data_IF_020511032675
#
_entry.id   IF_020511032675
#
_cell.length_a   1.000
_cell.length_b   1.000
_cell.length_c   1.000
_cell.angle_alpha   90.00
_cell.angle_beta   90.00
_cell.angle_gamma   90.00
#
_symmetry.space_group_name_H-M   'P 1'
#
loop_
_entity.id
_entity.type
_entity.pdbx_description
1 polymer ?
#
# COMPACT_ATOMS: atom_id res chain seq x y z
N UNK A 1 3.76 -16.79 18.64
CA UNK A 1 2.34 -18.29 18.49
C UNK A 1 2.81 -19.02 17.16
N UNK A 2 3.81 -19.90 16.60
CA UNK A 2 4.57 -20.84 16.09
C UNK A 2 3.39 -21.62 15.34
N UNK A 3 1.96 -21.61 15.20
CA UNK A 3 0.70 -21.56 14.59
C UNK A 3 0.57 -21.23 12.59
N UNK A 4 1.64 -19.95 12.63
CA UNK A 4 1.94 -19.26 11.66
C UNK A 4 3.14 -20.06 11.18
N UNK A 5 4.00 -20.54 11.61
CA UNK A 5 5.35 -20.97 10.57
C UNK A 5 5.17 -22.41 10.41
N UNK A 6 5.05 -22.29 8.86
CA UNK A 6 5.12 -23.57 7.93
C UNK A 6 6.28 -24.58 8.65
N UNK A 7 5.73 -25.59 8.73
CA UNK A 7 6.75 -26.68 9.36
C UNK A 7 6.46 -28.21 8.04
N UNK A 8 7.23 -28.79 7.85
CA UNK A 8 7.41 -29.71 7.37
C UNK A 8 8.42 -31.25 7.95
N UNK A 9 7.65 -32.32 7.65
CA UNK A 9 8.27 -33.17 8.16
C UNK A 9 8.55 -34.56 7.03
N UNK A 10 9.81 -34.86 6.38
CA UNK A 10 9.71 -35.62 5.57
C UNK A 10 10.72 -36.90 6.24
N UNK A 11 9.88 -37.56 6.65
CA UNK A 11 10.43 -39.15 6.94
C UNK A 11 11.43 -39.61 6.25
N UNK A 12 12.25 -40.51 6.70
CA UNK A 12 13.54 -41.57 6.07
C UNK A 12 13.10 -42.07 5.51
N UNK A 13 13.22 -42.80 4.27
CA UNK A 13 12.97 -44.32 3.74
C UNK A 13 14.09 -44.71 3.02
N UNK A 14 14.36 -45.64 4.11
CA UNK A 14 15.99 -46.41 3.86
C UNK A 14 15.79 -47.54 2.60
N UNK A 15 14.79 -48.05 2.15
CA UNK A 15 14.78 -49.25 0.76
C UNK A 15 14.52 -48.08 0.24
N UNK A 16 14.39 -46.74 -0.37
CA UNK A 16 14.77 -46.22 -1.46
C UNK A 16 16.07 -46.12 -2.20
N UNK A 17 16.63 -45.94 -3.19
CA UNK A 17 17.45 -46.14 -4.08
C UNK A 17 17.64 -44.49 -4.64
N UNK A 18 18.40 -43.90 -4.57
CA UNK A 18 19.51 -43.48 -3.33
C UNK A 18 18.14 -43.48 -1.95
N UNK A 19 18.45 -43.94 -0.87
CA UNK A 19 17.99 -43.96 0.12
C UNK A 19 17.54 -42.32 0.89
N UNK A 20 16.81 -42.40 0.93
CA UNK A 20 15.57 -40.69 1.55
C UNK A 20 16.25 -40.26 3.03
N UNK A 21 16.79 -39.35 2.97
CA UNK A 21 17.29 -39.77 4.70
C UNK A 21 15.46 -38.95 5.46
N UNK A 22 15.83 -38.61 6.82
CA UNK A 22 14.74 -38.11 7.47
C UNK A 22 15.46 -36.13 6.78
N UNK A 23 14.23 -35.39 6.60
CA UNK A 23 14.35 -34.41 6.32
C UNK A 23 13.47 -33.23 7.49
N UNK A 24 13.92 -32.05 7.84
CA UNK A 24 12.70 -31.06 8.93
C UNK A 24 12.93 -29.78 8.43
N UNK A 25 11.73 -29.12 7.85
CA UNK A 25 12.14 -27.71 7.22
C UNK A 25 11.02 -27.05 8.21
N UNK A 26 11.83 -25.97 8.66
CA UNK A 26 11.08 -24.91 9.35
C UNK A 26 11.38 -23.66 8.84
N UNK A 27 10.60 -22.58 8.59
CA UNK A 27 10.42 -21.03 8.65
C UNK A 27 11.01 -20.27 9.49
N UNK A 28 11.92 -19.43 9.36
CA UNK A 28 12.87 -18.47 10.81
C UNK A 28 12.78 -17.01 9.99
N UNK A 29 13.01 -16.64 11.23
CA UNK A 29 13.02 -14.57 10.84
C UNK A 29 14.21 -14.43 10.03
N UNK A 30 13.66 -13.73 9.17
CA UNK A 30 15.05 -12.89 7.93
C UNK A 30 15.81 -11.90 8.10
N UNK A 31 15.42 -11.60 9.71
CA UNK A 31 16.26 -10.43 9.91
C UNK A 31 15.38 -9.18 10.13
N UNK A 32 16.25 -8.24 10.79
CA UNK A 32 15.55 -6.68 10.35
C UNK A 32 14.55 -6.01 9.33
N UNK A 33 13.46 -5.94 9.78
CA UNK A 33 12.85 -5.05 8.72
C UNK A 33 11.93 -3.81 8.56
N UNK A 34 12.42 -2.92 7.49
CA UNK A 34 12.78 -1.82 7.22
C UNK A 34 10.87 -1.35 6.71
N UNK A 35 10.21 -0.50 7.44
CA UNK A 35 9.19 -0.45 7.35
C UNK A 35 8.68 1.07 6.80
N UNK A 36 8.32 1.37 5.66
CA UNK A 36 7.61 2.80 5.01
C UNK A 36 6.17 2.94 4.79
N UNK A 37 5.39 3.40 6.09
CA UNK A 37 4.26 3.41 6.08
C UNK A 37 3.72 5.32 5.00
N UNK A 38 2.56 4.81 4.54
CA UNK A 38 1.10 5.38 3.84
C UNK A 38 1.56 7.02 4.20
N UNK A 39 1.36 7.88 3.41
CA UNK A 39 0.71 9.42 3.78
C UNK A 39 -1.07 9.40 4.26
N UNK A 40 -1.83 8.51 3.87
CA UNK A 40 -2.86 8.72 3.86
C UNK A 40 -3.72 7.63 4.55
N UNK A 41 -3.22 6.73 5.24
CA UNK A 41 -3.60 5.92 6.13
C UNK A 41 -2.45 5.82 7.21
N UNK A 42 -3.02 6.58 8.08
CA UNK A 42 -1.95 6.65 9.32
C UNK A 42 -1.59 5.61 10.58
N UNK A 43 -2.44 4.63 10.26
CA UNK A 43 -3.14 3.53 11.04
C UNK A 43 -2.94 2.35 10.70
N UNK A 44 -3.42 2.06 9.67
CA UNK A 44 -3.76 0.65 8.54
C UNK A 44 -2.35 0.52 7.95
N UNK A 45 -2.08 1.51 7.33
CA UNK A 45 -0.46 1.08 6.74
C UNK A 45 0.72 1.81 7.12
N UNK A 46 0.52 1.87 8.15
CA UNK A 46 1.63 2.59 8.68
C UNK A 46 2.51 2.48 9.91
N UNK A 47 2.78 3.09 10.81
CA UNK A 47 3.74 2.17 11.58
C UNK A 47 3.43 1.59 12.67
N UNK A 48 2.10 1.08 12.69
CA UNK A 48 1.58 -0.16 13.27
C UNK A 48 0.55 -1.30 12.35
N UNK A 49 1.17 -0.95 10.87
CA UNK A 49 0.35 -1.32 9.68
C UNK A 49 0.39 -2.98 9.63
N UNK A 50 0.08 -3.42 8.19
CA UNK A 50 -0.07 -4.61 7.87
C UNK A 50 1.59 -4.81 8.17
N UNK A 51 2.64 -4.66 7.31
CA UNK A 51 3.74 -4.39 7.40
C UNK A 51 4.65 -4.59 8.42
N UNK A 52 4.37 -3.49 9.21
CA UNK A 52 5.17 -4.14 10.61
C UNK A 52 4.54 -5.49 11.83
N UNK A 53 3.02 -5.21 11.27
CA UNK A 53 2.58 -6.68 12.07
C UNK A 53 2.76 -7.82 11.44
N UNK A 54 2.94 -7.84 10.00
CA UNK A 54 3.52 -9.37 9.23
C UNK A 54 4.60 -9.42 9.75
N UNK A 55 5.82 -8.35 9.94
CA UNK A 55 7.07 -8.61 10.14
C UNK A 55 7.35 -9.19 11.80
N UNK A 56 6.19 -8.31 12.82
CA UNK A 56 6.49 -9.23 14.04
C UNK A 56 6.15 -10.45 14.09
N UNK A 57 4.76 -10.39 12.84
CA UNK A 57 4.44 -12.13 13.06
C UNK A 57 5.53 -13.39 13.15
N UNK A 58 6.27 -12.89 11.68
CA UNK A 58 7.52 -13.65 11.30
C UNK A 58 8.47 -13.70 12.05
N UNK A 59 8.29 -12.83 13.22
CA UNK A 59 10.18 -12.54 14.47
C UNK A 59 10.66 -12.00 13.96
N UNK A 60 10.88 -10.90 12.96
CA UNK A 60 11.54 -10.43 12.14
C UNK A 60 11.29 -8.73 13.30
N UNK A 61 12.81 -8.33 13.78
CA UNK A 61 12.88 -6.79 14.09
C UNK A 61 11.87 -5.46 13.13
N UNK A 62 12.14 -4.77 13.45
CA UNK A 62 10.66 -3.49 12.78
C UNK A 62 11.74 -2.27 13.08
N UNK A 63 12.30 -1.54 12.07
CA UNK A 63 12.72 -0.27 11.81
C UNK A 63 11.72 0.10 11.30
N UNK A 64 10.59 1.15 11.62
CA UNK A 64 9.33 2.46 11.10
C UNK A 64 10.41 3.30 10.69
N UNK A 65 9.95 3.58 9.73
CA UNK A 65 10.35 5.61 9.06
C UNK A 65 9.13 5.82 8.64
N UNK A 66 9.09 6.90 9.81
CA UNK A 66 8.08 8.05 10.10
C UNK A 66 7.48 8.12 8.70
N UNK A 67 5.98 8.29 8.37
CA UNK A 67 5.61 9.65 7.11
C UNK A 67 5.36 11.00 8.08
N UNK A 68 6.09 12.00 7.15
CA UNK A 68 6.04 13.41 7.82
C UNK A 68 4.65 13.92 7.67
N UNK A 69 3.96 13.86 6.85
CA UNK A 69 2.50 14.10 6.94
C UNK A 69 1.78 13.94 8.44
N UNK A 70 1.89 12.76 8.95
CA UNK A 70 1.26 12.67 10.46
C UNK A 70 2.72 11.70 11.49
N UNK A 71 3.75 12.37 11.68
CA UNK A 71 4.57 12.40 12.51
C UNK A 71 4.32 12.39 13.52
N UNK A 72 3.30 13.06 14.48
CA UNK A 72 2.83 13.11 15.34
C UNK A 72 1.93 11.61 15.65
N UNK A 73 0.86 11.46 14.86
CA UNK A 73 0.56 10.36 15.23
C UNK A 73 1.40 9.11 14.98
N UNK A 74 2.67 9.23 14.16
CA UNK A 74 3.24 7.95 14.26
C UNK A 74 4.14 7.71 15.71
N UNK A 75 4.33 9.08 16.16
CA UNK A 75 5.05 8.85 17.62
C UNK A 75 4.56 8.07 18.49
N UNK A 76 2.67 8.69 18.53
CA UNK A 76 2.02 7.92 19.69
C UNK A 76 1.71 6.60 19.54
N UNK A 77 1.87 6.59 18.11
CA UNK A 77 1.77 4.67 18.00
C UNK A 77 3.09 3.87 18.32
N UNK A 78 3.98 4.87 18.10
CA UNK A 78 5.57 3.93 18.09
C UNK A 78 5.65 3.75 19.95
N UNK A 79 5.25 4.87 20.66
CA UNK A 79 5.25 4.95 21.70
C UNK A 79 4.60 3.56 22.25
N UNK A 80 3.33 3.70 22.08
CA UNK A 80 2.68 2.27 22.46
C UNK A 80 2.89 0.77 21.82
N UNK A 81 3.70 0.77 21.02
CA UNK A 81 4.35 -0.28 20.94
C UNK A 81 5.66 -0.58 21.52
N UNK A 82 6.30 0.38 21.99
CA UNK A 82 7.77 0.23 22.88
C UNK A 82 7.19 -0.51 24.38
N UNK A 83 5.84 0.41 24.56
CA UNK A 83 5.19 -0.04 25.84
C UNK A 83 4.73 -1.45 25.72
N UNK A 84 4.02 -2.11 24.84
CA UNK A 84 3.61 -3.25 24.68
C UNK A 84 4.93 -4.16 24.84
N UNK A 85 6.05 -4.26 24.17
CA UNK A 85 6.80 -5.12 24.05
C UNK A 85 7.70 -4.74 25.48
N UNK A 86 8.04 -3.85 26.20
CA UNK A 86 8.43 -3.65 27.21
C UNK A 86 7.52 -4.38 28.30
N UNK A 87 6.24 -4.33 28.64
CA UNK A 87 4.69 -5.40 29.26
C UNK A 87 5.05 -7.02 29.41
N UNK A 88 5.68 -6.94 27.80
CA UNK A 88 5.62 -8.43 27.06
C UNK A 88 7.09 -8.80 27.36
N UNK A 89 7.66 -8.50 27.87
CA UNK A 89 9.56 -8.67 28.65
C UNK A 89 10.15 -8.95 26.95
N UNK A 90 9.69 -8.05 26.42
CA UNK A 90 10.41 -8.35 24.55
C UNK A 90 11.95 -8.12 24.46
N UNK A 91 12.60 -8.58 24.42
CA UNK A 91 14.24 -7.60 23.83
C UNK A 91 13.83 -6.07 23.67
N UNK A 92 14.56 -5.62 23.60
CA UNK A 92 15.09 -4.39 23.59
C UNK A 92 15.62 -4.41 22.17
N UNK A 93 15.20 -3.49 21.11
CA UNK A 93 15.99 -3.51 19.91
C UNK A 93 14.84 -4.22 18.68
N UNK A 94 14.17 -4.83 19.05
CA UNK A 94 12.98 -5.46 18.53
C UNK A 94 11.83 -4.57 17.34
N UNK A 95 11.53 -3.09 17.70
CA UNK A 95 11.14 -2.01 17.37
C UNK A 95 11.65 -0.89 17.18
N UNK A 96 12.25 0.17 16.30
CA UNK A 96 12.67 0.96 16.08
C UNK A 96 11.97 1.93 15.41
N UNK A 97 11.85 3.25 15.83
CA UNK A 97 11.19 4.34 15.29
C UNK A 97 11.71 5.31 14.79
N UNK A 98 12.28 6.10 12.93
CA UNK A 98 13.00 6.81 12.81
C UNK A 98 11.93 7.92 12.20
N UNK A 99 12.36 9.49 12.58
CA UNK A 99 11.74 10.23 11.67
C UNK A 99 12.73 10.58 10.56
N UNK A 100 12.65 11.36 9.75
CA UNK A 100 13.18 12.31 8.70
C UNK A 100 12.42 12.27 7.44
N UNK A 101 12.46 13.47 6.46
CA UNK A 101 11.75 13.88 5.13
C UNK A 101 12.52 13.92 3.99
N UNK A 102 14.18 13.52 4.50
CA UNK A 102 14.95 13.31 3.29
C UNK A 102 15.21 12.35 2.75
N UNK A 103 15.52 12.12 1.27
CA UNK A 103 15.73 10.72 0.58
C UNK A 103 16.68 9.85 1.00
N UNK A 104 17.60 10.75 1.93
CA UNK A 104 19.06 9.94 2.10
C UNK A 104 18.62 9.06 3.21
N UNK A 105 18.15 9.36 4.34
CA UNK A 105 17.74 8.59 5.38
C UNK A 105 16.92 7.46 4.95
N UNK A 106 15.81 7.29 3.45
CA UNK A 106 15.45 6.04 3.10
C UNK A 106 16.65 5.02 2.28
N UNK A 107 17.58 5.77 1.95
CA UNK A 107 18.63 5.09 1.36
C UNK A 107 19.54 4.76 2.04
N UNK A 108 19.82 5.17 3.37
CA UNK A 108 20.50 4.30 4.09
C UNK A 108 20.36 3.48 4.94
N UNK A 109 18.57 3.23 4.74
CA UNK A 109 17.99 2.22 6.12
C UNK A 109 18.07 1.13 4.87
N UNK A 110 17.65 1.43 3.67
CA UNK A 110 17.62 -0.08 2.43
C UNK A 110 18.85 -0.34 2.70
N UNK A 111 19.93 0.38 2.20
CA UNK A 111 21.14 -0.19 1.73
C UNK A 111 22.01 -0.57 3.47
N UNK A 112 21.65 -0.28 4.33
CA UNK A 112 22.30 -0.51 5.44
C UNK A 112 22.44 -2.52 5.46
N UNK A 113 23.51 -3.04 5.60
CA UNK A 113 24.07 -4.25 5.44
C UNK A 113 22.99 -5.38 6.29
N UNK A 114 22.43 -4.80 7.76
CA UNK A 114 21.62 -5.67 8.25
C UNK A 114 19.95 -5.72 8.20
N UNK A 115 19.66 -4.72 7.06
CA UNK A 115 18.33 -4.28 6.37
C UNK A 115 18.11 -6.04 5.66
N UNK A 116 17.39 -6.56 5.71
CA UNK A 116 16.79 -8.33 5.28
C UNK A 116 15.62 -8.12 4.34
N UNK A 117 14.76 -7.22 4.60
CA UNK A 117 13.82 -6.44 3.66
C UNK A 117 13.00 -5.54 3.91
N UNK A 118 12.17 -5.21 3.57
CA UNK A 118 11.48 -3.24 3.25
C UNK A 118 10.03 -3.87 3.00
N UNK A 119 9.23 -3.14 3.72
CA UNK A 119 7.66 -2.79 3.47
C UNK A 119 7.73 -1.60 2.92
N UNK A 120 6.80 -1.08 2.05
CA UNK A 120 6.48 -0.02 1.80
C UNK A 120 4.55 0.06 1.62
N UNK A 121 4.38 1.03 1.05
CA UNK A 121 3.00 1.42 0.87
C UNK A 121 3.31 2.94 0.47
N UNK A 122 3.01 2.92 -1.17
CA UNK A 122 3.01 4.50 -0.72
C UNK A 122 2.68 5.00 -2.87
N UNK A 123 3.60 6.16 -2.97
CA UNK A 123 3.44 6.33 -4.50
C UNK A 123 4.84 4.98 -5.05
N UNK A 124 4.34 4.86 -7.12
CA UNK A 124 5.33 4.35 -7.64
C UNK A 124 6.65 4.23 -7.26
N UNK A 125 6.38 5.95 -7.69
CA UNK A 125 8.22 6.42 -7.87
C UNK A 125 8.94 6.50 -6.52
N UNK A 126 8.07 6.16 -4.93
CA UNK A 126 9.22 6.16 -4.10
C UNK A 126 9.15 4.11 -3.48
N UNK A 127 8.16 3.29 -4.35
CA UNK A 127 8.56 2.15 -4.36
C UNK A 127 9.37 1.75 -4.82
N UNK A 128 9.29 2.08 -6.16
CA UNK A 128 10.34 1.84 -7.59
C UNK A 128 11.39 1.97 -7.03
N UNK A 129 12.16 3.43 -6.46
CA UNK A 129 13.58 3.67 -6.00
C UNK A 129 14.10 2.72 -4.98
N UNK A 130 13.02 2.75 -3.85
CA UNK A 130 13.56 1.80 -2.53
C UNK A 130 13.67 0.31 -3.51
N UNK A 131 12.94 -0.42 -4.07
CA UNK A 131 12.98 -1.56 -5.26
C UNK A 131 14.49 -1.61 -5.85
N UNK A 132 14.68 -0.51 -6.46
CA UNK A 132 15.57 -0.21 -7.29
C UNK A 132 17.30 -0.67 -5.83
N UNK A 133 17.31 0.23 -5.09
CA UNK A 133 18.27 -0.03 -4.32
C UNK A 133 18.26 -1.15 -3.24
N UNK A 134 17.11 -2.14 -3.17
CA UNK A 134 17.14 -3.35 -2.61
C UNK A 134 17.92 -4.15 -3.21
N UNK A 135 17.51 -3.98 -4.59
CA UNK A 135 18.43 -5.10 -5.88
C UNK A 135 20.11 -4.88 -6.04
N UNK A 136 19.80 -3.14 -5.69
CA UNK A 136 21.51 -2.98 -6.15
C UNK A 136 22.32 -3.44 -5.38
N UNK A 137 21.97 -3.42 -3.90
CA UNK A 137 23.07 -3.97 -2.99
C UNK A 137 23.87 -5.33 -3.45
N UNK A 138 24.79 -5.26 -2.56
CA UNK A 138 26.06 -6.47 -2.46
C UNK A 138 25.12 -7.72 -2.53
N UNK A 139 24.08 -7.90 -1.18
CA UNK A 139 23.32 -8.82 -1.23
C UNK A 139 21.71 -8.26 -1.38
N UNK A 140 21.44 -8.87 -2.29
CA UNK A 140 19.96 -7.78 -2.49
C UNK A 140 18.73 -8.61 -1.51
N UNK A 141 18.03 -7.46 -1.10
CA UNK A 141 17.11 -8.35 -0.49
C UNK A 141 15.94 -8.08 -0.67
N UNK A 142 14.10 -8.78 -0.60
CA UNK A 142 12.71 -8.22 -0.52
C UNK A 142 12.60 -6.86 -0.66
N UNK A 143 12.05 -6.47 -1.84
CA UNK A 143 11.06 -5.20 -1.35
C UNK A 143 9.81 -5.36 -1.54
N UNK A 144 8.83 -5.50 -0.32
CA UNK A 144 7.38 -5.73 -0.93
C UNK A 144 6.66 -4.46 -0.81
N UNK A 145 6.86 -4.08 -2.11
CA UNK A 145 5.88 -2.45 -2.15
C UNK A 145 4.85 -2.56 -3.11
N UNK A 146 3.53 -1.70 -1.98
CA UNK A 146 2.46 -1.53 -2.08
C UNK A 146 2.37 -0.47 -3.06
N UNK A 147 2.05 0.12 -4.07
CA UNK A 147 2.39 1.33 -4.86
C UNK A 147 0.60 1.15 -5.65
N UNK A 148 0.82 2.74 -6.40
CA UNK A 148 -0.38 2.54 -7.05
C UNK A 148 -1.07 2.33 -8.07
N UNK A 149 -2.39 1.85 -7.83
CA UNK A 149 -3.32 1.05 -8.86
C UNK A 149 -4.18 2.15 -10.07
N UNK A 150 -4.85 1.75 -10.59
CA UNK A 150 -5.71 1.69 -11.47
C UNK A 150 -7.32 1.51 -11.49
N UNK A 151 -7.56 0.20 -10.42
CA UNK A 151 -8.74 -0.30 -10.25
C UNK A 151 -9.90 0.04 -10.96
N UNK A 152 -9.52 -0.51 -12.54
CA UNK A 152 -10.58 -0.56 -13.26
C UNK A 152 -12.14 -1.13 -12.88
N UNK A 153 -13.31 0.20 -13.66
CA UNK A 153 -14.60 -1.01 -13.23
C UNK A 153 -15.30 -1.12 -14.64
N UNK A 154 -15.50 -2.36 -14.39
CA UNK A 154 -16.55 -2.40 -16.28
C UNK A 154 -17.58 -2.61 -15.96
N UNK A 155 -18.63 -1.16 -16.67
CA UNK A 155 -20.15 -1.88 -16.50
C UNK A 155 -20.50 -2.74 -17.70
N UNK A 156 -21.62 -3.35 -17.14
CA UNK A 156 -22.31 -4.50 -17.89
C UNK A 156 -23.59 -3.44 -18.42
N UNK A 157 -23.88 -3.51 -19.84
CA UNK A 157 -24.89 -3.14 -20.53
C UNK A 157 -26.21 -3.30 -19.89
N UNK A 158 -26.81 -4.09 -19.33
CA UNK A 158 -27.52 -4.80 -18.68
C UNK A 158 -28.23 -3.75 -17.36
N UNK A 159 -26.81 -3.88 -16.77
CA UNK A 159 -26.64 -3.32 -15.46
C UNK A 159 -27.27 -1.65 -15.78
N UNK A 160 -26.32 -0.79 -16.60
CA UNK A 160 -26.42 0.38 -16.80
C UNK A 160 -27.87 0.74 -17.01
N UNK A 161 -28.63 -0.38 -17.59
CA UNK A 161 -29.86 0.01 -18.51
C UNK A 161 -30.93 -0.01 -16.66
N UNK A 162 -30.33 -0.90 -16.07
CA UNK A 162 -31.75 -0.99 -14.85
C UNK A 162 -31.56 -0.74 -13.52
N UNK A 163 -29.82 -0.44 -13.76
CA UNK A 163 -29.71 0.49 -12.38
C UNK A 163 -28.66 1.35 -12.36
N UNK A 164 -28.89 2.62 -13.62
CA UNK A 164 -27.88 3.65 -14.07
C UNK A 164 -27.60 4.72 -12.74
N UNK A 165 -28.96 4.85 -12.06
CA UNK A 165 -29.28 6.01 -10.52
C UNK A 165 -27.96 5.13 -9.39
N UNK A 166 -28.33 4.63 -9.49
CA UNK A 166 -27.84 3.56 -7.66
C UNK A 166 -26.32 3.77 -8.43
N UNK A 167 -25.79 3.16 -9.29
CA UNK A 167 -24.34 2.92 -9.54
C UNK A 167 -23.79 4.05 -10.20
N UNK A 168 -24.29 5.39 -10.45
CA UNK A 168 -23.78 6.44 -10.77
C UNK A 168 -23.54 7.24 -9.04
N UNK A 169 -24.41 6.81 -8.73
CA UNK A 169 -24.49 7.41 -7.11
C UNK A 169 -23.39 6.78 -5.96
N UNK A 170 -23.05 5.09 -6.24
CA UNK A 170 -21.90 4.39 -5.67
C UNK A 170 -20.63 4.93 -6.45
N UNK A 171 -20.78 4.92 -8.00
CA UNK A 171 -19.30 5.55 -8.57
C UNK A 171 -18.80 6.64 -8.01
N UNK A 172 -19.99 7.80 -7.81
CA UNK A 172 -19.50 9.09 -7.46
C UNK A 172 -18.93 9.20 -6.11
N UNK A 173 -19.80 8.51 -5.06
CA UNK A 173 -19.37 8.36 -3.80
C UNK A 173 -17.65 7.71 -3.63
N UNK A 174 -17.87 6.74 -3.99
CA UNK A 174 -16.18 5.90 -4.32
C UNK A 174 -15.37 6.15 -5.22
N UNK A 175 -15.65 7.62 -6.19
CA UNK A 175 -13.99 7.91 -6.70
C UNK A 175 -14.00 9.47 -5.70
N UNK A 176 -14.71 10.25 -4.80
CA UNK A 176 -15.12 11.53 -4.52
C UNK A 176 -14.28 10.67 -2.86
N UNK A 177 -14.05 9.95 -2.60
CA UNK A 177 -14.04 9.17 -1.11
C UNK A 177 -12.65 9.68 -0.84
N UNK A 178 -12.50 10.41 0.35
CA UNK A 178 -10.88 11.13 0.86
C UNK A 178 -10.47 12.10 -0.28
N UNK A 179 -11.00 12.58 -0.74
CA UNK A 179 -10.93 13.69 -1.83
C UNK A 179 -9.99 12.68 -2.91
N UNK A 180 -10.79 11.72 -3.68
CA UNK A 180 -9.95 10.48 -4.53
C UNK A 180 -8.69 10.41 -3.93
N UNK A 181 -7.96 9.93 -2.60
CA UNK A 181 -6.98 9.96 -1.95
C UNK A 181 -6.71 8.42 -1.66
N UNK A 182 -7.53 7.80 -2.11
CA UNK A 182 -7.22 6.45 -1.30
C UNK A 182 -6.84 5.05 -2.61
N UNK A 183 -6.57 4.15 -2.63
CA UNK A 183 -5.47 3.34 -3.58
C UNK A 183 -6.53 2.25 -4.10
N UNK A 184 -7.51 2.41 -3.94
CA UNK A 184 -8.89 1.55 -4.73
C UNK A 184 -9.95 2.31 -4.91
N UNK A 185 -9.05 3.56 -5.31
CA UNK A 185 -10.48 4.53 -6.01
C UNK A 185 -9.94 3.63 -7.40
N UNK A 186 -11.23 4.02 -8.28
CA UNK A 186 -11.51 3.59 -9.54
C UNK A 186 -11.16 4.71 -10.00
N UNK A 187 -10.20 4.25 -11.11
CA UNK A 187 -9.51 5.19 -11.96
C UNK A 187 -9.80 5.33 -13.66
N UNK A 188 -10.66 3.52 -13.71
CA UNK A 188 -11.03 3.93 -14.78
C UNK A 188 -11.96 3.11 -14.85
N UNK A 189 -13.27 3.56 -15.48
CA UNK A 189 -14.66 2.98 -15.92
C UNK A 189 -14.76 2.68 -16.86
N UNK A 190 -14.86 1.58 -17.59
CA UNK A 190 -15.42 1.07 -18.91
C UNK A 190 -16.53 0.94 -19.44
N UNK A 191 -17.39 1.23 -20.41
CA UNK A 191 -18.44 0.90 -20.72
C UNK A 191 -18.65 0.55 -22.05
N UNK A 192 -19.97 0.35 -22.64
CA UNK A 192 -20.14 0.12 -24.21
C UNK A 192 -20.70 0.92 -24.56
N UNK A 193 -19.96 2.11 -25.65
CA UNK A 193 -20.61 2.96 -26.09
C UNK A 193 -22.51 2.76 -26.71
N UNK A 194 -23.49 3.49 -25.95
CA UNK A 194 -24.80 3.14 -26.29
C UNK A 194 -25.89 4.48 -25.88
N UNK A 195 -27.13 4.44 -25.75
CA UNK A 195 -27.78 5.72 -24.79
C UNK A 195 -27.90 5.48 -23.70
N UNK A 196 -28.17 4.44 -23.38
CA UNK A 196 -28.03 3.78 -21.83
C UNK A 196 -26.44 4.39 -21.15
N UNK A 197 -25.28 4.11 -21.43
CA UNK A 197 -24.28 4.53 -21.23
C UNK A 197 -24.37 6.53 -20.97
N UNK A 198 -24.70 6.87 -21.91
CA UNK A 198 -24.88 8.33 -22.24
C UNK A 198 -25.78 8.86 -20.59
N UNK A 199 -26.73 8.04 -20.81
CA UNK A 199 -27.72 8.13 -19.54
C UNK A 199 -27.15 8.16 -17.94
N UNK A 200 -26.08 7.12 -18.05
CA UNK A 200 -25.29 7.02 -16.73
C UNK A 200 -24.50 8.11 -16.55
N UNK A 201 -23.80 8.66 -17.89
CA UNK A 201 -22.71 9.83 -17.93
C UNK A 201 -23.06 10.76 -17.26
N UNK A 202 -24.56 11.60 -17.71
CA UNK A 202 -24.95 12.54 -17.16
C UNK A 202 -25.77 12.21 -15.81
N UNK A 203 -25.96 11.53 -15.22
CA UNK A 203 -26.15 10.85 -13.62
C UNK A 203 -25.20 10.94 -13.11
N UNK A 204 -24.29 10.39 -13.25
CA UNK A 204 -22.65 10.70 -12.38
C UNK A 204 -22.23 11.94 -12.95
N UNK A 205 -22.53 12.84 -13.98
CA UNK A 205 -21.77 14.30 -13.77
C UNK A 205 -22.74 14.78 -12.68
N UNK A 206 -24.11 14.85 -12.61
CA UNK A 206 -24.66 15.70 -11.66
C UNK A 206 -24.51 15.08 -9.88
N UNK A 207 -24.10 13.64 -9.94
CA UNK A 207 -23.83 13.01 -8.40
C UNK A 207 -22.46 13.73 -8.19
N UNK A 208 -21.36 13.74 -9.28
CA UNK A 208 -20.33 14.70 -9.29
C UNK A 208 -20.57 16.10 -8.58
N UNK A 209 -20.83 16.99 -9.66
CA UNK A 209 -21.32 18.24 -8.88
C UNK A 209 -22.00 18.70 -7.61
N UNK A 210 -22.52 17.84 -6.85
CA UNK A 210 -23.20 17.92 -5.71
C UNK A 210 -21.80 17.87 -4.74
N UNK A 211 -21.32 16.83 -4.93
CA UNK A 211 -19.68 16.59 -3.58
C UNK A 211 -19.17 17.96 -3.62
N UNK A 212 -19.30 18.17 -2.13
CA UNK A 212 -18.54 18.99 -1.22
C UNK A 212 -17.10 19.81 -1.87
N UNK A 213 -16.37 19.96 -2.25
CA UNK A 213 -14.57 20.40 -2.26
C UNK A 213 -13.90 20.48 -0.82
N UNK A 214 -12.80 19.25 -1.17
CA UNK A 214 -12.48 18.92 0.64
C UNK A 214 -10.93 18.85 -0.28
N UNK A 215 -10.00 19.25 1.03
CA UNK A 215 -8.60 19.93 1.04
C UNK A 215 -7.64 18.41 0.84
N UNK A 216 -7.14 18.63 -0.35
CA UNK A 216 -6.04 17.60 -0.41
C UNK A 216 -4.79 16.95 1.14
N UNK A 217 -4.56 16.05 0.99
CA UNK A 217 -3.80 15.66 2.68
C UNK A 217 -2.52 16.55 2.81
N UNK A 218 -1.60 17.11 1.62
CA UNK A 218 -0.60 17.79 1.60
C UNK A 218 -0.56 18.73 0.72
N UNK A 219 -0.02 19.69 0.15
CA UNK A 219 0.76 20.19 -0.52
C UNK A 219 1.49 19.23 -1.98
N UNK A 220 2.23 18.41 -1.68
CA UNK A 220 2.72 17.73 -3.03
C UNK A 220 1.75 16.98 -3.73
N UNK A 221 0.51 16.63 -3.05
CA UNK A 221 -0.44 15.65 -3.57
C UNK A 221 -1.28 16.41 -4.24
N UNK A 222 -1.58 17.48 -4.00
CA UNK A 222 -2.40 19.04 -4.74
C UNK A 222 -1.56 18.70 -6.09
N UNK A 223 0.01 19.34 -5.85
CA UNK A 223 0.76 19.85 -7.43
C UNK A 223 0.63 18.56 -8.29
N UNK A 224 0.94 17.25 -7.53
CA UNK A 224 1.03 16.21 -8.82
C UNK A 224 -0.36 15.86 -9.40
N UNK A 225 -1.23 15.88 -8.26
CA UNK A 225 -2.75 16.26 -8.98
C UNK A 225 -3.04 17.21 -10.23
N UNK A 226 -2.54 18.59 -9.78
CA UNK A 226 -2.72 19.08 -11.28
C UNK A 226 -2.33 19.07 -12.56
N UNK A 227 -0.91 18.74 -12.30
CA UNK A 227 0.27 18.65 -13.01
C UNK A 227 -0.44 17.27 -13.60
N UNK A 228 -0.84 16.31 -13.37
CA UNK A 228 -1.35 15.11 -13.87
C UNK A 228 -3.18 15.21 -14.89
N UNK A 229 -3.53 16.24 -13.93
CA UNK A 229 -5.09 16.33 -14.37
C UNK A 229 -4.70 17.16 -16.07
N UNK A 230 -3.80 18.22 -15.84
CA UNK A 230 -3.39 19.01 -17.19
C UNK A 230 -2.72 17.93 -18.20
N UNK A 231 -1.99 17.31 -17.72
CA UNK A 231 -1.46 16.14 -19.11
C UNK A 231 -2.56 15.37 -19.17
N UNK A 232 -3.51 15.12 -18.30
CA UNK A 232 -4.50 13.88 -19.08
C UNK A 232 -5.71 15.17 -20.12
N UNK A 233 -6.07 16.07 -19.92
CA UNK A 233 -6.66 17.17 -20.30
C UNK A 233 -5.92 17.76 -21.29
N UNK A 234 -5.01 17.54 -22.06
CA UNK A 234 -4.16 17.94 -23.09
C UNK A 234 -4.35 16.47 -24.17
N UNK A 235 -4.62 15.11 -23.44
CA UNK A 235 -4.61 14.17 -24.53
C UNK A 235 -6.22 14.62 -25.58
N UNK A 236 -6.16 14.01 -26.89
CA UNK A 236 -7.09 14.17 -28.05
C UNK A 236 -7.98 13.15 -27.70
N UNK A 237 -9.29 13.30 -27.83
CA UNK A 237 -10.04 12.36 -27.96
C UNK A 237 -10.78 12.54 -26.19
N UNK A 238 -10.45 13.65 -25.09
CA UNK A 238 -11.06 13.61 -24.26
C UNK A 238 -11.90 14.17 -24.00
N UNK A 239 -12.97 14.23 -23.96
CA UNK A 239 -14.23 15.20 -22.51
C UNK A 239 -14.24 15.50 -21.25
N UNK A 240 -14.67 16.21 -20.74
CA UNK A 240 -14.93 17.25 -18.99
C UNK A 240 -16.30 16.36 -19.38
N UNK A 241 -16.79 15.44 -18.29
CA UNK A 241 -18.16 15.15 -18.41
C UNK A 241 -18.52 15.96 -17.15
N UNK A 242 -18.03 16.10 -16.14
CA UNK A 242 -17.89 16.70 -14.47
C UNK A 242 -16.95 17.58 -13.78
N UNK A 243 -16.82 18.54 -13.24
CA UNK A 243 -16.27 19.19 -12.48
C UNK A 243 -16.46 19.22 -10.87
N UNK A 244 -16.08 18.72 -10.03
CA UNK A 244 -16.72 19.11 -8.34
C UNK A 244 -15.94 20.33 -7.37
#
# INVERSE_FOLDING_TARGET
>A
NGQWLEARIDTAIPGKTPPKPDIRKMLIPIGPVVVFGASNFPFAYSTAGGDTACAFAAGCPVIVKAHPAHAKTSDMVATAILKAAANSYLPKGIFAHIHGSDIAVGEALVKHPHTKAVGFTGSFTGGKQLFDWGNQRKEPIPVFAEMGSINPVFLLPEKIKTEADEMAKQIAGSVTLGAGQFCTNPGIIIGIDNDDLNTFLDILSQEIKQVAPAPMLHAGIYKSYEEKRAAALSQPDIETVAVA
#
